data_IF_185591473768
#
_entry.id   IF_185591473768
#
_cell.length_a   1.000
_cell.length_b   1.000
_cell.length_c   1.000
_cell.angle_alpha   90.00
_cell.angle_beta   90.00
_cell.angle_gamma   90.00
#
_symmetry.space_group_name_H-M   'P 1'
#
loop_
_entity.id
_entity.type
_entity.pdbx_description
1 polymer ?
#
# COMPACT_ATOMS: atom_id res chain seq x y z
N UNK A 1 16.45 6.28 -3.24
CA UNK A 1 15.81 5.67 -4.66
C UNK A 1 14.46 5.05 -3.88
N UNK A 2 13.02 5.44 -4.49
CA UNK A 2 12.43 4.84 -4.17
C UNK A 2 12.28 3.07 -4.93
N UNK A 3 12.08 2.09 -4.45
CA UNK A 3 12.41 0.60 -5.20
C UNK A 3 10.70 0.68 -6.46
N UNK A 4 10.79 0.74 -7.34
CA UNK A 4 9.59 0.24 -8.14
C UNK A 4 8.68 -1.08 -7.16
N UNK A 5 7.82 -0.40 -7.61
CA UNK A 5 6.91 -1.55 -7.13
C UNK A 5 6.22 -2.97 -8.41
N UNK A 6 7.25 -4.04 -7.89
CA UNK A 6 7.45 -4.45 -9.17
C UNK A 6 6.18 -5.38 -9.56
N UNK A 7 6.25 -6.46 -10.81
CA UNK A 7 4.99 -7.59 -10.62
C UNK A 7 5.03 -8.22 -9.73
N UNK A 8 5.81 -9.42 -9.12
CA UNK A 8 6.02 -9.95 -8.37
C UNK A 8 5.90 -9.25 -6.49
N UNK A 9 6.30 -8.12 -6.74
CA UNK A 9 5.83 -7.61 -5.31
C UNK A 9 4.12 -7.08 -5.43
N UNK A 10 3.83 -6.98 -6.60
CA UNK A 10 2.05 -6.41 -6.48
C UNK A 10 0.98 -8.58 -6.72
N UNK A 11 2.03 -9.03 -7.18
CA UNK A 11 0.92 -10.58 -7.07
C UNK A 11 1.18 -10.98 -6.27
N UNK A 12 2.04 -11.02 -4.99
CA UNK A 12 2.22 -11.24 -3.49
C UNK A 12 1.65 -10.65 -2.67
N UNK A 13 1.01 -9.33 -2.75
CA UNK A 13 0.93 -8.22 -1.48
C UNK A 13 -0.47 -8.58 -0.88
N UNK A 14 -0.31 -8.51 0.27
CA UNK A 14 -2.03 -8.11 0.77
C UNK A 14 -2.47 -7.32 1.36
N UNK A 15 -3.72 -7.55 1.61
CA UNK A 15 -4.64 -6.56 2.27
C UNK A 15 -4.43 -6.20 3.55
N UNK A 16 -4.06 -5.20 3.72
CA UNK A 16 -3.61 -5.01 5.39
C UNK A 16 -4.65 -4.25 6.00
N UNK A 17 -5.46 -3.35 5.94
CA UNK A 17 -6.46 -2.79 6.32
C UNK A 17 -8.02 -2.66 4.94
N UNK A 18 -9.03 -2.29 5.18
CA UNK A 18 -10.24 -2.43 3.92
C UNK A 18 -11.43 -1.26 4.81
N UNK A 19 -11.85 -0.65 4.06
CA UNK A 19 -12.90 0.59 4.44
C UNK A 19 -12.58 1.14 5.27
N UNK A 20 -13.23 0.71 6.12
CA UNK A 20 -13.66 1.77 7.94
C UNK A 20 -12.64 1.13 8.73
N UNK A 21 -11.31 0.26 8.38
CA UNK A 21 -10.19 -0.33 9.31
C UNK A 21 -9.34 0.63 8.54
N UNK A 22 -9.62 1.41 7.24
CA UNK A 22 -8.41 2.61 7.36
C UNK A 22 -8.54 3.40 8.35
N UNK A 23 -7.51 3.78 8.67
CA UNK A 23 -7.43 4.91 9.64
C UNK A 23 -7.64 6.45 9.18
N UNK A 24 -6.99 6.57 7.74
CA UNK A 24 -6.72 7.83 7.17
C UNK A 24 -8.00 7.17 5.96
N UNK A 25 -8.87 6.72 6.63
CA UNK A 25 -10.16 6.52 5.13
C UNK A 25 -10.98 8.12 4.91
N UNK A 26 -10.90 8.56 5.67
CA UNK A 26 -11.92 9.74 5.43
C UNK A 26 -10.85 10.92 4.23
N UNK A 27 -9.58 11.16 4.95
CA UNK A 27 -8.68 11.67 3.83
C UNK A 27 -9.02 11.38 3.06
N UNK A 28 -8.67 9.79 2.62
CA UNK A 28 -8.14 9.38 1.34
C UNK A 28 -9.61 9.55 0.51
N UNK A 29 -10.87 9.84 1.04
CA UNK A 29 -11.95 9.95 0.21
C UNK A 29 -11.80 11.87 -0.39
N UNK A 30 -11.77 12.20 0.63
CA UNK A 30 -11.56 13.70 0.33
C UNK A 30 -10.81 14.18 -0.70
N UNK A 31 -9.52 13.25 -0.44
CA UNK A 31 -8.52 13.55 -1.54
C UNK A 31 -8.29 13.15 -2.86
N UNK A 32 -8.86 12.23 -2.76
CA UNK A 32 -9.06 11.35 -4.23
C UNK A 32 -10.52 10.53 -4.39
N UNK A 33 -11.35 10.78 -3.56
CA UNK A 33 -12.62 10.48 -3.43
C UNK A 33 -12.91 8.78 -3.90
N UNK A 34 -13.77 8.18 -4.59
CA UNK A 34 -14.52 6.97 -4.73
C UNK A 34 -15.09 6.65 -3.15
N UNK A 35 -15.74 5.84 -3.40
CA UNK A 35 -16.59 5.15 -2.61
C UNK A 35 -15.20 4.59 -1.17
N UNK A 36 -15.87 4.93 0.15
CA UNK A 36 -14.99 4.48 1.21
C UNK A 36 -14.93 2.73 0.98
N UNK A 37 -15.69 1.94 0.80
CA UNK A 37 -15.76 0.43 1.17
C UNK A 37 -14.93 0.00 0.07
N UNK A 38 -14.46 0.95 -1.16
CA UNK A 38 -13.87 0.18 -2.38
C UNK A 38 -12.34 0.16 -1.89
N UNK A 39 -12.02 1.28 -0.91
CA UNK A 39 -10.28 1.11 -0.22
C UNK A 39 -9.67 0.80 -0.12
N UNK A 40 -8.55 0.08 0.18
CA UNK A 40 -7.95 -0.84 0.89
C UNK A 40 -6.35 -0.51 0.81
N UNK A 41 -5.37 -0.80 1.90
CA UNK A 41 -4.67 -1.05 2.35
C UNK A 41 -3.87 -1.77 1.93
N UNK A 42 -2.66 -2.07 1.50
CA UNK A 42 -2.01 -2.99 0.31
C UNK A 42 -0.71 -3.01 1.69
N UNK A 43 0.44 -4.42 1.35
CA UNK A 43 1.78 -4.05 2.14
C UNK A 43 2.26 -5.20 0.81
N UNK A 44 3.78 -5.18 0.68
CA UNK A 44 4.03 -6.29 -0.29
C UNK A 44 4.52 -7.29 0.39
N UNK A 45 4.91 -8.42 0.36
CA UNK A 45 6.26 -8.79 0.84
C UNK A 45 7.40 -8.26 0.97
N UNK A 46 7.76 -8.83 2.62
CA UNK A 46 9.28 -8.22 2.56
C UNK A 46 10.23 -8.69 1.51
N UNK A 47 11.60 -7.65 0.99
CA UNK A 47 12.56 -8.12 0.18
C UNK A 47 13.39 -6.76 0.64
N UNK A 48 14.87 -7.36 0.29
CA UNK A 48 15.87 -6.79 0.82
C UNK A 48 16.66 -6.34 -0.21
N UNK A 49 16.93 -5.33 -0.43
CA UNK A 49 17.55 -3.31 -0.87
C UNK A 49 18.96 -3.23 0.39
N UNK A 50 19.92 -3.62 -0.60
CA UNK A 50 21.25 -2.57 0.30
C UNK A 50 21.95 -3.09 1.51
N UNK A 51 21.62 -4.95 1.98
CA UNK A 51 21.11 -5.57 3.28
C UNK A 51 20.46 -5.21 4.17
N UNK A 52 19.60 -4.40 3.87
CA UNK A 52 18.36 -4.40 4.76
C UNK A 52 17.01 -5.18 4.57
N UNK A 53 16.30 -4.79 5.00
CA UNK A 53 14.75 -5.49 4.88
C UNK A 53 13.61 -4.39 4.75
N UNK A 54 12.82 -4.33 4.11
CA UNK A 54 11.90 -3.61 3.71
C UNK A 54 10.18 -4.12 3.33
N UNK A 55 9.14 -3.77 3.25
CA UNK A 55 7.92 -3.56 2.51
C UNK A 55 7.53 -2.14 2.43
N UNK A 56 6.78 -2.47 0.97
CA UNK A 56 6.08 -1.49 0.67
C UNK A 56 4.39 -1.56 0.58
N UNK A 57 4.11 0.07 1.18
CA UNK A 57 2.74 0.23 1.39
C UNK A 57 2.15 1.09 0.80
N UNK A 58 1.20 0.72 0.47
CA UNK A 58 -0.09 2.05 -0.66
C UNK A 58 -1.72 1.29 0.05
N UNK A 59 -2.33 2.65 -0.70
CA UNK A 59 -3.63 2.91 -0.77
C UNK A 59 -3.96 2.43 -2.50
N UNK A 60 -5.21 1.65 -2.31
CA UNK A 60 -5.37 1.29 -3.85
C UNK A 60 -7.05 1.16 -3.53
N UNK A 61 -7.38 1.52 -4.26
CA UNK A 61 -8.79 1.88 -4.87
C UNK A 61 -9.48 1.17 -6.30
N UNK A 62 -10.65 0.43 -5.90
CA UNK A 62 -11.18 -0.13 -7.10
C UNK A 62 -11.41 0.14 -8.31
N UNK A 63 -10.71 1.26 -9.21
CA UNK A 63 -11.27 1.95 -10.41
C UNK A 63 -10.43 3.35 -10.26
N UNK A 64 -9.85 3.76 -9.17
CA UNK A 64 -8.88 4.87 -9.38
C UNK A 64 -7.72 4.82 -9.13
N UNK A 65 -6.99 3.31 -9.18
CA UNK A 65 -5.29 2.99 -8.89
C UNK A 65 -5.11 3.01 -7.46
N UNK A 66 -3.45 3.55 -7.59
CA UNK A 66 -2.53 3.44 -6.56
C UNK A 66 -2.28 4.47 -6.02
N UNK A 67 -1.96 5.02 -4.66
CA UNK A 67 -1.85 6.49 -4.14
C UNK A 67 -0.82 5.98 -2.81
N UNK A 68 -0.16 7.13 -2.43
CA UNK A 68 0.74 6.85 -1.06
C UNK A 68 1.85 5.63 -1.16
N UNK A 69 2.41 5.32 -2.47
CA UNK A 69 3.57 4.35 -1.97
C UNK A 69 4.25 5.34 -0.71
N UNK A 70 4.74 3.69 0.28
CA UNK A 70 5.67 4.34 1.19
C UNK A 70 6.74 2.72 1.29
N UNK A 71 7.93 3.14 1.03
CA UNK A 71 9.20 2.07 2.16
C UNK A 71 9.04 2.23 3.26
N UNK A 72 8.88 1.33 3.91
CA UNK A 72 9.44 0.88 5.31
C UNK A 72 10.06 -0.08 5.34
N UNK A 73 10.99 0.08 6.57
CA UNK A 73 12.46 -0.94 6.97
C UNK A 73 11.41 -2.09 7.73
N UNK A 74 11.82 -2.65 8.12
CA UNK A 74 11.40 -3.90 8.94
C UNK A 74 12.70 -4.35 9.62
N UNK A 75 12.44 -4.25 11.30
CA UNK A 75 13.61 -4.70 11.92
C UNK A 75 12.92 -6.19 11.81
N UNK A 76 14.63 -6.78 11.93
CA UNK A 76 13.82 -8.07 12.50
C UNK A 76 14.05 -8.62 13.40
#
# INVERSE_FOLDING_TARGET
MMPPLTGPLLAQSRVIAKGQRIRDLQRLVETYGGRASQWVKKSSPVFEMDGEHYELHWYEHHGLGRFEIKLKKVAR
#
